data_IF_239789592287
#
_entry.id   IF_239789592287
#
_cell.length_a   1.000
_cell.length_b   1.000
_cell.length_c   1.000
_cell.angle_alpha   90.00
_cell.angle_beta   90.00
_cell.angle_gamma   90.00
#
_symmetry.space_group_name_H-M   'P 1'
#
loop_
_entity.id
_entity.type
_entity.pdbx_description
1 polymer ?
#
# COMPACT_ATOMS: atom_id res chain seq x y z
N UNK A 1 -0.02 -13.04 -11.72
CA UNK A 1 1.17 -11.78 -10.90
C UNK A 1 0.84 -10.54 -11.85
N UNK A 2 0.52 -9.04 -11.38
CA UNK A 2 0.49 -8.39 -12.76
C UNK A 2 1.12 -6.85 -12.14
N UNK A 3 1.85 -6.26 -12.72
CA UNK A 3 2.93 -5.12 -12.57
C UNK A 3 2.74 -3.95 -13.12
N UNK A 4 2.45 -2.84 -12.75
CA UNK A 4 2.36 -1.49 -12.67
C UNK A 4 3.57 -0.15 -12.45
N UNK A 5 3.67 0.68 -12.86
CA UNK A 5 4.81 1.84 -12.44
C UNK A 5 4.05 2.96 -12.59
N UNK A 6 3.89 3.71 -11.50
CA UNK A 6 3.73 5.36 -11.36
C UNK A 6 5.55 6.16 -11.08
N UNK A 7 5.44 7.03 -11.47
CA UNK A 7 6.38 7.85 -11.42
C UNK A 7 7.47 7.87 -9.81
N UNK A 8 6.45 7.24 -8.87
CA UNK A 8 7.43 7.04 -7.68
C UNK A 8 7.32 5.63 -6.98
N UNK A 9 6.15 5.08 -7.35
CA UNK A 9 5.71 3.48 -6.45
C UNK A 9 5.62 2.39 -8.07
N UNK A 10 6.13 1.17 -7.46
CA UNK A 10 5.88 -0.25 -8.16
C UNK A 10 4.48 -0.77 -7.38
N UNK A 11 3.94 -1.37 -8.42
CA UNK A 11 2.51 -1.56 -7.94
C UNK A 11 2.49 -3.56 -7.97
N UNK A 12 2.66 -4.38 -7.42
CA UNK A 12 2.56 -6.06 -7.33
C UNK A 12 1.40 -6.39 -7.30
N UNK A 13 0.60 -6.89 -7.91
CA UNK A 13 -0.67 -7.72 -7.88
C UNK A 13 -0.60 -9.03 -7.38
N UNK A 14 -0.70 -10.01 -6.67
CA UNK A 14 -0.58 -10.95 -6.28
C UNK A 14 -2.30 -11.67 -6.56
N UNK A 15 -2.68 -12.80 -7.56
CA UNK A 15 -4.22 -13.07 -6.83
C UNK A 15 -4.41 -14.44 -7.54
N UNK A 16 -5.38 -14.98 -6.60
CA UNK A 16 -5.76 -16.79 -7.04
C UNK A 16 -6.65 -16.77 -5.67
N UNK A 17 -7.10 -18.03 -5.77
CA UNK A 17 -7.92 -18.58 -4.82
C UNK A 17 -7.77 -18.91 -3.77
N UNK A 18 -8.32 -19.05 -2.81
CA UNK A 18 -8.38 -19.30 -0.93
C UNK A 18 -7.79 -20.74 -1.13
N UNK A 19 -6.59 -20.14 -0.19
CA UNK A 19 -5.96 -21.44 0.43
C UNK A 19 -4.31 -21.66 -0.29
N UNK A 20 -3.94 -21.24 -1.68
CA UNK A 20 -3.30 -21.42 -2.63
C UNK A 20 -1.53 -20.57 -2.60
N UNK A 21 -1.69 -20.15 -0.97
CA UNK A 21 -0.45 -19.27 -0.61
C UNK A 21 0.26 -18.35 -1.09
N UNK A 22 -1.02 -17.20 -1.23
CA UNK A 22 -0.72 -15.51 -1.73
C UNK A 22 -0.16 -14.97 -0.52
N UNK A 23 -0.72 -15.35 0.95
CA UNK A 23 0.02 -14.42 1.73
C UNK A 23 1.08 -15.31 2.55
N UNK A 24 1.41 -16.59 1.85
CA UNK A 24 2.82 -16.90 2.01
C UNK A 24 3.56 -16.03 1.29
N UNK A 25 3.67 -16.44 0.06
CA UNK A 25 4.21 -16.01 -0.81
C UNK A 25 4.77 -14.36 -0.37
N UNK A 26 3.71 -13.64 -0.24
CA UNK A 26 4.05 -11.93 0.42
C UNK A 26 4.72 -12.13 1.72
N UNK A 27 4.77 -13.02 2.82
CA UNK A 27 5.55 -12.98 3.75
C UNK A 27 6.84 -13.64 3.90
N UNK A 28 7.27 -14.47 2.72
CA UNK A 28 8.46 -14.59 2.37
C UNK A 28 8.92 -13.34 1.32
N UNK A 29 8.42 -12.34 0.73
CA UNK A 29 8.98 -11.26 -0.01
C UNK A 29 9.40 -10.30 0.85
N UNK A 30 8.64 -9.70 2.09
CA UNK A 30 8.27 -9.07 3.30
C UNK A 30 9.54 -9.07 4.14
N UNK A 31 10.30 -10.49 4.48
CA UNK A 31 10.70 -10.87 5.04
C UNK A 31 12.71 -11.05 4.35
N UNK A 32 12.33 -10.86 3.01
CA UNK A 32 13.18 -10.87 2.14
C UNK A 32 14.12 -9.96 2.66
N UNK A 33 16.07 -10.37 2.93
CA UNK A 33 16.82 -9.52 3.27
C UNK A 33 17.01 -8.28 2.13
N UNK A 34 16.99 -8.53 0.79
CA UNK A 34 16.91 -7.80 -0.27
C UNK A 34 15.83 -6.57 0.00
N UNK A 35 14.92 -7.41 0.34
CA UNK A 35 13.87 -6.18 0.33
C UNK A 35 13.79 -5.40 1.63
N UNK A 36 13.97 -5.57 2.84
CA UNK A 36 14.59 -4.70 3.76
C UNK A 36 15.98 -3.73 3.38
N UNK A 37 16.87 -4.05 3.37
CA UNK A 37 17.95 -3.45 2.35
C UNK A 37 17.45 -2.37 1.05
N UNK A 38 17.06 -2.92 0.99
CA UNK A 38 16.64 -2.07 -0.27
C UNK A 38 14.91 -0.77 0.09
N UNK A 39 14.45 -1.27 1.13
CA UNK A 39 13.13 -0.84 1.47
C UNK A 39 12.85 -0.53 3.32
N UNK A 40 14.02 0.51 3.67
CA UNK A 40 14.29 0.83 5.12
C UNK A 40 13.02 0.34 5.95
N UNK A 41 11.99 1.37 5.13
CA UNK A 41 10.50 1.83 5.69
C UNK A 41 9.58 -0.05 5.10
N UNK A 42 9.44 -0.57 5.90
CA UNK A 42 8.52 -2.09 5.67
C UNK A 42 7.22 -1.55 6.81
N UNK A 43 6.14 -1.89 5.70
CA UNK A 43 4.75 -1.89 6.29
C UNK A 43 3.88 -2.97 6.22
N UNK A 44 3.70 -3.84 6.88
CA UNK A 44 2.51 -4.97 6.21
C UNK A 44 0.93 -4.61 7.02
N UNK A 45 0.05 -4.45 6.57
CA UNK A 45 -0.95 -4.37 7.10
C UNK A 45 -1.86 -5.62 6.10
N UNK A 46 -3.02 -6.17 7.28
CA UNK A 46 -3.80 -7.43 6.65
C UNK A 46 -5.12 -6.74 6.62
N UNK A 47 -5.70 -6.61 5.58
CA UNK A 47 -6.79 -5.43 5.09
C UNK A 47 -8.13 -6.42 5.62
N UNK A 48 -8.28 -6.57 7.12
CA UNK A 48 -9.75 -7.13 7.27
C UNK A 48 -11.00 -6.74 6.58
N UNK A 49 -11.97 -7.11 6.76
CA UNK A 49 -13.19 -6.57 6.15
C UNK A 49 -14.05 -5.68 7.41
N UNK A 50 -12.96 -5.90 8.35
CA UNK A 50 -13.40 -4.57 9.66
C UNK A 50 -12.52 -3.45 9.66
N UNK A 51 -11.45 -3.39 8.75
CA UNK A 51 -10.77 -2.01 9.20
C UNK A 51 -11.51 -1.17 8.03
N UNK A 52 -11.35 0.39 9.21
CA UNK A 52 -11.69 1.55 8.67
C UNK A 52 -10.63 1.81 8.35
N UNK A 53 -10.88 3.06 7.28
CA UNK A 53 -9.84 3.98 6.96
C UNK A 53 -8.77 4.25 7.37
N UNK A 54 -10.15 4.54 8.65
CA UNK A 54 -8.96 5.72 9.99
C UNK A 54 -7.84 4.86 10.78
N UNK A 55 -8.26 3.56 10.87
CA UNK A 55 -7.45 2.31 11.85
C UNK A 55 -6.42 2.28 11.09
N UNK A 56 -6.63 1.69 9.46
CA UNK A 56 -5.76 2.01 8.22
C UNK A 56 -4.43 2.26 8.33
N UNK A 57 -4.68 4.01 7.94
CA UNK A 57 -4.06 5.41 8.26
C UNK A 57 -3.15 5.17 9.45
N UNK A 58 -3.75 5.13 10.97
CA UNK A 58 -3.22 5.09 12.06
C UNK A 58 -2.20 4.09 12.16
N UNK A 59 -2.35 3.15 11.78
CA UNK A 59 -1.23 1.70 11.37
C UNK A 59 -0.08 1.74 10.06
N UNK A 60 -0.71 2.31 9.44
CA UNK A 60 0.74 3.02 8.24
C UNK A 60 1.34 3.90 8.93
N UNK A 61 0.88 4.71 9.93
CA UNK A 61 1.97 6.02 10.64
C UNK A 61 2.86 4.86 11.60
N UNK A 62 1.68 4.26 12.76
CA UNK A 62 2.58 3.67 13.05
C UNK A 62 3.83 2.69 12.71
N UNK A 63 3.64 1.83 11.94
CA UNK A 63 4.50 0.87 11.21
C UNK A 63 5.88 1.77 10.52
N UNK A 64 5.55 2.75 9.99
CA UNK A 64 6.59 3.80 9.76
C UNK A 64 7.07 4.46 10.79
N UNK A 65 6.94 4.40 11.67
CA UNK A 65 7.54 4.65 13.23
C UNK A 65 7.09 6.45 12.89
N UNK A 66 5.88 6.99 12.57
CA UNK A 66 5.61 8.16 12.78
C UNK A 66 4.42 8.46 14.52
N UNK A 67 3.90 9.37 14.32
CA UNK A 67 3.10 9.49 15.24
C UNK A 67 2.37 10.48 15.25
N UNK A 68 0.90 9.70 15.23
CA UNK A 68 -0.07 11.35 15.07
C UNK A 68 -1.04 11.56 16.30
N UNK A 69 -0.51 11.44 17.71
CA UNK A 69 -0.68 12.04 18.70
C UNK A 69 -2.17 11.78 19.02
N UNK A 70 -3.36 12.73 18.83
CA UNK A 70 -4.59 12.78 18.73
C UNK A 70 -5.57 12.72 17.76
N UNK A 71 -4.83 12.57 17.02
CA UNK A 71 -6.11 12.77 15.20
C UNK A 71 -6.59 11.42 15.17
N UNK A 72 -7.60 11.84 14.87
CA UNK A 72 -9.13 10.57 14.75
C UNK A 72 -9.80 11.02 13.76
N UNK A 73 -9.75 12.15 12.66
CA UNK A 73 -10.22 11.84 11.60
C UNK A 73 -9.05 11.84 10.35
N UNK A 74 -9.80 10.94 9.10
CA UNK A 74 -9.22 10.87 7.89
C UNK A 74 -7.99 11.93 7.73
N UNK A 75 -9.21 13.12 7.82
CA UNK A 75 -8.52 14.40 7.26
C UNK A 75 -7.43 14.93 7.67
N UNK A 76 -7.25 14.66 9.32
CA UNK A 76 -6.50 14.62 10.10
C UNK A 76 -5.38 14.00 9.43
N UNK A 77 -5.29 12.51 9.57
CA UNK A 77 -4.33 11.25 9.34
C UNK A 77 -3.62 11.69 8.17
N UNK A 78 -4.64 11.98 6.92
CA UNK A 78 -3.51 12.09 5.59
C UNK A 78 -2.58 12.74 5.22
N UNK A 79 -2.08 13.71 6.08
CA UNK A 79 -1.41 14.59 6.23
C UNK A 79 0.25 14.07 6.52
N UNK A 80 -0.49 13.35 7.97
CA UNK A 80 0.52 13.29 9.37
C UNK A 80 0.85 11.77 8.40
N UNK A 81 0.41 10.78 7.41
CA UNK A 81 0.72 9.87 6.82
C UNK A 81 2.21 10.04 6.10
N UNK A 82 1.41 10.89 5.23
CA UNK A 82 2.17 11.51 3.82
C UNK A 82 3.71 11.94 4.12
N UNK A 83 3.43 12.80 5.56
CA UNK A 83 4.65 13.36 6.09
C UNK A 83 5.87 12.34 6.77
N UNK A 84 5.09 11.29 7.62
CA UNK A 84 5.38 10.04 8.14
C UNK A 84 6.52 9.46 6.98
N UNK A 85 6.07 9.39 5.53
CA UNK A 85 6.71 8.13 4.70
C UNK A 85 7.81 9.33 3.47
N UNK A 86 7.20 10.36 4.04
CA UNK A 86 8.12 11.55 3.42
C UNK A 86 9.79 11.26 3.05
N UNK A 87 10.18 11.28 1.66
CA UNK A 87 11.70 10.72 1.79
C UNK A 87 12.28 9.42 1.94
N UNK A 88 11.54 8.56 2.84
CA UNK A 88 11.51 7.28 2.57
C UNK A 88 11.51 5.98 1.58
N UNK A 89 12.57 5.31 1.58
CA UNK A 89 12.00 4.16 0.55
C UNK A 89 11.48 3.39 1.44
N UNK A 90 9.99 3.10 1.05
CA UNK A 90 8.67 1.84 1.28
C UNK A 90 8.50 0.97 1.06
N UNK A 91 8.43 0.16 1.68
CA UNK A 91 7.55 -1.27 1.08
C UNK A 91 6.15 -1.57 1.97
N UNK A 92 5.49 -1.26 0.56
CA UNK A 92 4.00 -1.30 1.66
C UNK A 92 3.24 -2.73 1.38
N UNK A 93 3.19 -3.50 1.90
CA UNK A 93 2.16 -5.20 1.92
C UNK A 93 1.08 -4.72 2.31
N UNK A 94 -0.04 -4.72 1.75
CA UNK A 94 -1.65 -4.52 1.12
C UNK A 94 -2.31 -6.36 1.65
N UNK A 95 -2.17 -6.68 2.08
CA UNK A 95 -2.89 -8.56 2.38
C UNK A 95 -4.25 -8.86 2.53
N UNK A 96 -4.52 -9.59 1.36
CA UNK A 96 -6.31 -9.78 1.48
C UNK A 96 -7.35 -8.77 1.14
N UNK A 97 -6.63 -7.58 0.43
CA UNK A 97 -7.60 -6.56 -0.09
C UNK A 97 -9.06 -7.10 -0.53
N UNK A 98 -10.03 -6.78 -0.46
CA UNK A 98 -11.80 -7.05 -0.77
C UNK A 98 -11.97 -5.60 -1.95
N UNK A 99 -11.63 -4.67 -1.82
CA UNK A 99 -11.70 -3.71 -2.71
C UNK A 99 -10.35 -2.88 -3.38
N UNK A 100 -10.60 -1.95 -4.73
CA UNK A 100 -9.43 -1.70 -5.16
C UNK A 100 -9.63 -0.46 -4.55
N UNK A 101 -10.26 0.15 -3.88
CA UNK A 101 -10.22 1.75 -3.43
C UNK A 101 -9.36 1.53 -2.07
N UNK A 102 -9.49 1.10 -1.32
CA UNK A 102 -7.76 0.71 -0.43
C UNK A 102 -6.69 1.52 -1.33
N UNK A 103 -6.41 0.92 -2.07
CA UNK A 103 -5.43 1.84 -3.05
C UNK A 103 -5.65 2.75 -3.41
N UNK A 104 -6.55 2.94 -4.53
CA UNK A 104 -6.86 3.76 -5.68
C UNK A 104 -7.22 5.48 -4.74
N UNK A 105 -8.24 5.39 -3.92
CA UNK A 105 -9.17 6.42 -3.02
C UNK A 105 -8.78 6.63 -2.20
N UNK A 106 -8.00 5.48 -1.30
CA UNK A 106 -7.23 6.34 0.05
C UNK A 106 -6.00 5.99 0.11
N UNK A 107 -4.95 5.77 -0.67
CA UNK A 107 -4.09 5.42 -0.17
C UNK A 107 -2.48 5.93 -1.70
N UNK A 108 -3.53 5.98 -2.82
CA UNK A 108 -2.57 6.15 -4.05
C UNK A 108 -2.04 7.67 -4.56
N UNK A 109 -3.02 8.92 -4.15
CA UNK A 109 -2.92 10.12 -3.73
C UNK A 109 -2.07 10.76 -2.78
N UNK A 110 -2.22 10.17 -1.90
CA UNK A 110 -0.79 10.54 -0.42
C UNK A 110 0.45 9.69 -0.68
N UNK A 111 0.47 9.02 -1.13
CA UNK A 111 1.69 8.34 -1.07
C UNK A 111 2.26 8.75 -2.88
N UNK A 112 1.31 8.93 -3.76
CA UNK A 112 2.10 9.00 -4.91
C UNK A 112 3.46 9.98 -5.04
N UNK A 113 3.72 11.35 -4.59
CA UNK A 113 5.10 11.70 -4.83
C UNK A 113 5.96 11.98 -3.24
N UNK A 114 4.78 11.36 -2.47
CA UNK A 114 5.82 11.67 -0.94
C UNK A 114 7.08 10.81 -0.30
N UNK A 115 7.37 9.62 -0.88
CA UNK A 115 8.10 8.84 -0.78
C UNK A 115 9.31 8.72 -1.78
N UNK A 116 10.53 8.73 -1.71
CA UNK A 116 11.61 8.64 -2.15
C UNK A 116 11.77 7.35 -3.15
N UNK A 117 11.32 6.30 -2.77
CA UNK A 117 11.07 5.27 -3.21
C UNK A 117 9.83 4.59 -2.94
N UNK A 118 9.19 3.59 -3.63
CA UNK A 118 7.69 2.89 -3.03
C UNK A 118 7.87 1.63 -3.99
N UNK A 119 7.53 0.65 -3.19
CA UNK A 119 6.68 -0.36 -4.15
C UNK A 119 5.38 -0.86 -2.72
N UNK A 120 4.96 -1.23 -3.88
CA UNK A 120 2.98 -1.63 -2.98
C UNK A 120 3.03 -3.08 -3.40
N UNK A 121 2.88 -4.28 -2.20
CA UNK A 121 2.25 -5.57 -2.74
C UNK A 121 0.88 -6.11 -2.30
N UNK A 122 0.23 -6.19 -3.49
CA UNK A 122 -0.96 -6.34 -3.05
C UNK A 122 -1.17 -8.17 -3.40
N UNK A 123 -1.85 -8.72 -1.88
CA UNK A 123 -2.64 -10.19 -2.19
C UNK A 123 -4.13 -9.69 -2.08
N UNK A 124 -4.84 -10.52 -3.15
CA UNK A 124 -6.16 -10.35 -3.21
C UNK A 124 -7.04 -11.60 -4.07
N UNK A 125 -7.93 -12.12 -4.23
CA UNK A 125 -8.60 -13.55 -3.82
C UNK A 125 -9.57 -12.85 -5.54
N UNK A 126 -9.67 -11.91 -5.98
CA UNK A 126 -10.40 -11.00 -6.67
C UNK A 126 -9.74 -10.48 -7.53
N UNK A 127 -9.68 -10.93 -9.17
CA UNK A 127 -8.64 -10.74 -10.46
C UNK A 127 -9.17 -9.58 -10.44
N UNK A 128 -10.26 -8.82 -10.57
CA UNK A 128 -10.89 -7.47 -10.64
C UNK A 128 -10.15 -6.22 -9.64
N UNK A 129 -10.01 -6.92 -8.85
CA UNK A 129 -9.28 -6.17 -7.46
C UNK A 129 -7.84 -5.24 -7.92
N UNK A 130 -7.31 -6.51 -8.43
CA UNK A 130 -5.77 -6.81 -8.66
C UNK A 130 -5.75 -5.63 -10.02
N UNK A 131 -6.33 -6.44 -10.75
CA UNK A 131 -6.45 -5.23 -12.04
C UNK A 131 -6.61 -3.57 -11.76
N UNK A 132 -7.69 -3.69 -11.26
CA UNK A 132 -7.98 -2.23 -10.77
C UNK A 132 -6.85 -1.53 -9.98
N UNK A 133 -6.15 -2.06 -8.99
CA UNK A 133 -4.79 -1.47 -8.15
C UNK A 133 -3.82 -1.27 -9.04
N UNK A 134 -3.49 -2.52 -10.18
CA UNK A 134 -2.80 -2.04 -11.45
C UNK A 134 -2.95 -1.50 -12.23
N UNK A 135 -4.22 -0.84 -12.87
CA UNK A 135 -4.39 -0.18 -13.99
C UNK A 135 -4.86 1.06 -13.55
N UNK A 136 -4.01 2.19 -13.65
CA UNK A 136 -4.71 3.09 -13.72
C UNK A 136 -4.68 4.20 -15.32
N UNK A 137 -6.05 4.76 -15.21
CA UNK A 137 -5.82 5.51 -16.66
C UNK A 137 -5.30 6.71 -16.54
N UNK A 138 -4.07 7.22 -17.56
CA UNK A 138 -3.75 8.34 -17.66
C UNK A 138 -4.19 9.01 -17.86
N UNK A 139 -5.29 9.69 -16.88
CA UNK A 139 -6.23 10.96 -17.27
C UNK A 139 -5.54 11.94 -17.61
N UNK A 140 -5.48 12.46 -18.51
CA UNK A 140 -4.82 13.13 -19.75
C UNK A 140 -4.83 14.70 -18.80
N UNK A 141 -3.67 15.13 -18.61
CA UNK A 141 -3.30 16.49 -18.59
C UNK A 141 -4.19 17.13 -20.06
N UNK A 142 -5.58 17.35 -20.07
CA UNK A 142 -5.91 18.42 -20.55
C UNK A 142 -5.18 19.83 -20.02
N UNK A 143 -4.46 20.35 -21.11
CA UNK A 143 -3.91 21.37 -21.56
C UNK A 143 -4.77 22.44 -21.38
#
# INVERSE_FOLDING_TARGET
MIFSHEDNFKIVAVTGMGGIGKTTLAQRVYNHVKIKNFYPTTIWICVSRKFSEVELIQEIIRQARGDYGQAKTKAELLPIMANTVANKCLFLVLDDIWSADVWNALLCTPLHSTPRCGCVLVTTRHQDVARKVTYQIKSGAAL
#
